data_IF_210673062012
#
_entry.id   IF_210673062012
#
_cell.length_a   1.000
_cell.length_b   1.000
_cell.length_c   1.000
_cell.angle_alpha   90.00
_cell.angle_beta   90.00
_cell.angle_gamma   90.00
#
_symmetry.space_group_name_H-M   'P 1'
#
loop_
_entity.id
_entity.type
_entity.pdbx_description
1 polymer ?
#
# COMPACT_ATOMS: atom_id res chain seq x y z
N UNK A 1 -8.77 16.45 75.69
CA UNK A 1 -9.61 17.30 74.51
C UNK A 1 -8.41 16.69 72.94
N UNK A 2 -9.17 15.89 72.12
CA UNK A 2 -8.56 15.77 71.31
C UNK A 2 -9.28 15.96 70.07
N UNK A 3 -8.57 16.89 68.67
CA UNK A 3 -9.12 17.46 67.79
C UNK A 3 -8.80 16.18 66.62
N UNK A 4 -9.75 15.96 65.59
CA UNK A 4 -9.62 14.85 64.60
C UNK A 4 -8.76 15.40 63.15
N UNK A 5 -7.80 15.34 62.92
CA UNK A 5 -7.47 15.19 61.65
C UNK A 5 -8.17 14.46 60.84
N UNK A 6 -8.84 15.22 60.11
CA UNK A 6 -9.29 14.43 58.91
C UNK A 6 -8.49 14.44 57.35
N UNK A 7 -7.71 13.71 57.33
CA UNK A 7 -6.81 13.55 55.81
C UNK A 7 -7.93 12.88 54.70
N UNK A 8 -8.16 14.33 53.73
CA UNK A 8 -8.64 14.30 52.22
C UNK A 8 -7.99 13.52 51.70
N UNK A 9 -8.17 12.13 51.11
CA UNK A 9 -7.61 11.50 50.21
C UNK A 9 -8.47 12.21 48.48
N UNK A 10 -7.15 13.21 48.21
CA UNK A 10 -7.51 13.63 46.86
C UNK A 10 -7.50 12.35 45.90
N UNK A 11 -8.91 11.89 44.88
CA UNK A 11 -8.36 10.74 43.95
C UNK A 11 -8.08 11.80 42.71
N UNK A 12 -6.38 11.50 42.29
CA UNK A 12 -6.43 12.48 40.88
C UNK A 12 -7.12 11.53 39.93
N UNK A 13 -8.41 11.45 38.99
CA UNK A 13 -8.59 10.68 38.05
C UNK A 13 -7.57 10.88 36.71
N UNK A 14 -6.91 10.03 36.58
CA UNK A 14 -6.29 10.21 35.05
C UNK A 14 -7.10 10.29 34.09
N UNK A 15 -7.60 11.22 33.17
CA UNK A 15 -8.40 11.14 32.22
C UNK A 15 -6.91 11.14 31.49
N UNK A 16 -6.98 9.60 30.47
CA UNK A 16 -6.59 9.40 29.45
C UNK A 16 -7.11 10.02 28.32
N UNK A 17 -7.08 11.21 27.75
CA UNK A 17 -7.08 11.37 26.44
C UNK A 17 -6.69 10.78 25.48
N UNK A 18 -7.20 9.24 25.38
CA UNK A 18 -7.32 8.76 23.68
C UNK A 18 -7.57 9.70 22.67
N UNK A 19 -6.47 10.11 22.39
CA UNK A 19 -6.46 10.74 20.93
C UNK A 19 -7.53 9.63 19.45
N UNK A 20 -8.81 10.32 19.91
CA UNK A 20 -9.60 9.97 18.58
C UNK A 20 -9.14 10.08 17.07
N UNK A 21 -8.18 9.80 16.85
CA UNK A 21 -7.73 9.62 15.61
C UNK A 21 -8.68 9.56 14.51
N UNK A 22 -8.65 10.50 13.40
CA UNK A 22 -9.79 10.86 12.26
C UNK A 22 -9.28 9.54 11.50
N UNK A 23 -10.39 8.70 11.45
CA UNK A 23 -10.73 7.75 10.68
C UNK A 23 -9.96 7.59 9.35
N UNK A 24 -9.37 8.91 8.86
CA UNK A 24 -9.07 8.75 7.46
C UNK A 24 -8.03 9.76 7.08
N UNK A 25 -6.89 9.73 7.54
CA UNK A 25 -6.07 10.78 7.82
C UNK A 25 -4.68 9.82 7.70
N UNK A 26 -3.58 10.44 7.12
CA UNK A 26 -2.01 9.98 6.80
C UNK A 26 -1.37 10.18 7.95
N UNK A 27 -0.75 9.64 9.12
CA UNK A 27 -0.11 9.68 10.36
C UNK A 27 1.96 9.64 9.52
N UNK A 28 1.93 10.74 9.93
CA UNK A 28 3.44 10.86 9.34
C UNK A 28 4.71 10.97 10.99
N UNK A 29 5.40 10.04 11.35
CA UNK A 29 5.60 9.62 12.24
C UNK A 29 7.54 9.29 11.87
N UNK A 30 8.43 10.03 12.14
CA UNK A 30 9.56 9.85 11.58
C UNK A 30 9.85 9.87 10.48
N UNK A 31 10.53 8.64 9.86
CA UNK A 31 10.75 8.29 8.39
C UNK A 31 9.51 7.14 7.78
N UNK A 32 8.78 7.07 8.42
CA UNK A 32 7.26 6.41 8.38
C UNK A 32 5.77 7.64 8.18
N UNK A 33 4.73 7.20 6.94
CA UNK A 33 3.73 7.08 7.14
C UNK A 33 3.06 6.20 7.10
N UNK A 34 1.71 6.06 7.77
CA UNK A 34 0.66 5.44 8.04
C UNK A 34 -0.96 5.85 7.80
N UNK A 35 -1.51 4.67 7.20
CA UNK A 35 -3.11 5.20 6.45
C UNK A 35 -3.83 3.79 6.58
N UNK A 36 -4.99 3.84 6.96
CA UNK A 36 -6.12 3.40 6.79
C UNK A 36 -6.20 2.49 5.87
N UNK A 37 -6.22 1.69 5.84
CA UNK A 37 -7.08 0.37 4.08
C UNK A 37 -8.03 -0.64 4.52
N UNK A 38 -8.60 -1.31 3.88
CA UNK A 38 -9.77 -2.47 4.34
C UNK A 38 -8.98 -3.47 3.24
N UNK A 39 -8.82 -4.66 4.35
CA UNK A 39 -8.78 -6.01 3.29
C UNK A 39 -9.71 -6.67 2.21
N UNK A 40 -9.54 -6.58 1.46
CA UNK A 40 -9.98 -7.14 -0.21
C UNK A 40 -9.49 -8.26 -0.96
N UNK A 41 -9.07 -9.30 -0.29
CA UNK A 41 -8.66 -10.50 -0.54
C UNK A 41 -9.31 -11.40 -1.85
N UNK A 42 -10.37 -11.31 -1.50
CA UNK A 42 -11.22 -12.17 -2.87
C UNK A 42 -11.16 -10.96 -4.13
N UNK A 43 -11.39 -9.64 -4.21
CA UNK A 43 -10.67 -8.94 -5.23
C UNK A 43 -9.57 -9.22 -5.72
N UNK A 44 -8.68 -9.36 -5.02
CA UNK A 44 -7.28 -9.54 -5.62
C UNK A 44 -6.95 -10.54 -6.30
N UNK A 45 -7.63 -11.76 -5.57
CA UNK A 45 -7.64 -13.02 -6.61
C UNK A 45 -8.14 -13.63 -7.35
N UNK A 46 -9.47 -12.37 -7.32
CA UNK A 46 -10.84 -13.17 -8.11
C UNK A 46 -9.79 -12.82 -9.94
N UNK A 47 -10.40 -13.60 -10.64
CA UNK A 47 -10.12 -13.76 -12.20
C UNK A 47 -11.61 -12.86 -12.32
N UNK A 48 -11.96 -11.36 -12.82
CA UNK A 48 -13.26 -11.28 -13.26
C UNK A 48 -13.32 -11.51 -14.87
N UNK A 49 -13.86 -12.64 -15.25
CA UNK A 49 -14.23 -12.87 -16.85
C UNK A 49 -13.42 -11.83 -17.35
N UNK A 50 -12.28 -12.58 -17.57
CA UNK A 50 -10.77 -12.19 -18.75
C UNK A 50 -11.21 -10.38 -18.16
N UNK A 51 -11.06 -9.72 -17.61
CA UNK A 51 -11.22 -8.43 -17.08
C UNK A 51 -10.59 -7.78 -15.37
N UNK A 52 -10.49 -8.67 -15.04
CA UNK A 52 -9.60 -9.09 -13.86
C UNK A 52 -8.12 -8.93 -13.99
N UNK A 53 -7.53 -8.22 -12.64
CA UNK A 53 -5.69 -8.51 -12.84
C UNK A 53 -5.82 -8.80 -11.91
N UNK A 54 -5.70 -10.41 -11.42
CA UNK A 54 -5.44 -10.74 -10.07
C UNK A 54 -3.81 -10.93 -9.97
N UNK A 55 -3.50 -11.07 -8.71
CA UNK A 55 -2.42 -10.61 -8.04
C UNK A 55 -1.38 -9.26 -8.55
N UNK A 56 -2.54 -8.18 -8.90
CA UNK A 56 -1.42 -6.99 -9.42
C UNK A 56 -1.14 -6.11 -8.66
N UNK A 57 -2.64 -5.38 -8.28
CA UNK A 57 -2.56 -4.36 -7.59
C UNK A 57 -2.79 -4.50 -5.96
N UNK A 58 -1.47 -3.68 -5.15
CA UNK A 58 -1.60 -4.47 -3.90
C UNK A 58 -2.69 -3.26 -2.78
N UNK A 59 -1.88 -2.21 -3.49
CA UNK A 59 -3.01 -0.87 -2.59
C UNK A 59 -3.59 -0.03 -3.48
N UNK A 60 -4.81 0.45 -3.28
CA UNK A 60 -5.69 1.01 -4.13
C UNK A 60 -6.53 2.18 -3.47
N UNK A 61 -6.64 3.47 -3.50
CA UNK A 61 -7.41 4.05 -3.07
C UNK A 61 -9.17 3.73 -3.77
N UNK A 62 -10.06 3.67 -2.86
CA UNK A 62 -10.92 2.68 -2.60
C UNK A 62 -12.15 3.41 -3.72
N UNK A 63 -12.04 4.45 -4.33
CA UNK A 63 -12.81 5.17 -5.62
C UNK A 63 -12.02 5.33 -6.67
N UNK A 64 -10.85 4.68 -6.72
CA UNK A 64 -10.18 4.63 -8.06
C UNK A 64 -10.45 3.18 -8.65
N UNK A 65 -10.53 3.54 -10.25
CA UNK A 65 -10.93 2.60 -11.27
C UNK A 65 -10.18 1.38 -10.57
N UNK A 66 -8.66 0.92 -10.74
CA UNK A 66 -8.44 -0.35 -10.32
C UNK A 66 -8.82 -0.74 -8.91
N UNK A 67 -9.58 -0.28 -8.27
CA UNK A 67 -9.67 -0.69 -6.35
C UNK A 67 -10.53 -2.42 -6.56
N UNK A 68 -11.61 -2.82 -7.20
CA UNK A 68 -11.88 -3.81 -7.68
C UNK A 68 -11.14 -4.87 -7.78
N UNK A 69 -9.81 -5.08 -8.34
CA UNK A 69 -8.74 -6.10 -8.15
C UNK A 69 -7.74 -5.71 -7.72
N UNK A 70 -7.63 -5.04 -6.25
CA UNK A 70 -6.30 -4.38 -5.16
C UNK A 70 -6.81 -5.72 -3.87
N UNK A 71 -5.75 -6.01 -3.35
CA UNK A 71 -5.51 -7.03 -2.07
C UNK A 71 -6.08 -5.61 -0.97
N UNK A 72 -5.98 -4.61 -1.09
CA UNK A 72 -5.88 -3.34 0.06
C UNK A 72 -6.80 -2.24 -0.59
N UNK A 73 -7.98 -1.93 -0.19
CA UNK A 73 -8.74 -0.40 -0.48
C UNK A 73 -8.25 0.70 0.70
N UNK A 74 -7.20 1.68 0.47
CA UNK A 74 -6.93 2.74 1.06
C UNK A 74 -7.97 3.84 1.23
N UNK A 75 -8.47 4.39 2.54
CA UNK A 75 -9.12 5.38 2.91
C UNK A 75 -8.51 6.79 2.04
N UNK A 76 -7.18 7.05 1.90
CA UNK A 76 -6.64 8.19 1.52
C UNK A 76 -6.05 8.11 0.11
N UNK A 77 -6.42 9.14 -0.84
CA UNK A 77 -6.32 8.90 -2.31
C UNK A 77 -4.50 8.99 -2.82
N UNK A 78 -4.42 8.33 -3.81
CA UNK A 78 -2.60 8.24 -3.98
C UNK A 78 -2.19 9.25 -4.18
N UNK A 79 -2.72 10.61 -4.82
CA UNK A 79 -2.42 11.98 -4.46
C UNK A 79 -1.71 12.20 -3.25
N UNK A 80 -2.66 12.19 -1.79
CA UNK A 80 -2.18 12.40 -1.03
C UNK A 80 -1.12 11.35 -0.38
N UNK A 81 -0.87 10.74 -0.48
CA UNK A 81 0.22 9.42 -0.26
C UNK A 81 1.02 9.90 -1.05
N UNK A 82 1.60 10.16 -2.12
CA UNK A 82 2.40 10.83 -2.70
C UNK A 82 2.99 12.04 -2.11
N UNK A 83 2.16 12.81 -1.28
CA UNK A 83 2.00 14.24 -1.17
C UNK A 83 3.10 14.06 0.31
N UNK A 84 2.71 12.82 1.04
CA UNK A 84 2.92 12.37 2.34
C UNK A 84 4.64 11.90 2.21
N UNK A 85 4.68 11.41 1.39
CA UNK A 85 6.04 10.68 1.10
C UNK A 85 7.01 12.23 0.53
N UNK A 86 6.89 12.94 -0.21
CA UNK A 86 7.04 13.79 -0.49
C UNK A 86 7.74 14.82 0.52
N UNK A 87 6.81 14.98 1.23
CA UNK A 87 6.92 15.52 2.79
C UNK A 87 8.07 15.19 3.65
N UNK A 88 7.99 14.12 3.83
CA UNK A 88 9.12 13.34 4.08
C UNK A 88 10.79 13.28 3.49
N UNK A 89 10.60 14.15 2.75
CA UNK A 89 11.91 14.11 1.65
C UNK A 89 12.00 13.11 0.91
N UNK A 90 10.92 12.58 0.67
CA UNK A 90 11.85 11.52 -0.52
C UNK A 90 11.25 11.91 -1.84
N UNK A 91 12.41 11.74 -3.02
CA UNK A 91 12.36 12.62 -4.28
C UNK A 91 11.35 10.85 -5.12
N UNK A 92 10.73 11.04 -5.35
CA UNK A 92 10.38 10.43 -7.34
C UNK A 92 11.23 9.91 -7.81
N UNK A 93 11.05 8.91 -8.25
CA UNK A 93 12.48 8.06 -9.21
C UNK A 93 12.18 8.42 -10.53
N UNK A 94 12.03 7.55 -11.11
CA UNK A 94 11.93 7.56 -12.58
C UNK A 94 10.45 7.55 -13.14
N UNK A 95 9.82 8.59 -13.86
CA UNK A 95 8.20 8.07 -14.15
C UNK A 95 8.22 7.25 -15.23
N UNK A 96 8.00 6.03 -15.35
CA UNK A 96 7.24 5.49 -16.31
C UNK A 96 6.20 5.98 -17.03
N UNK A 97 6.77 5.95 -18.80
CA UNK A 97 5.43 6.34 -19.68
C UNK A 97 4.63 5.12 -19.29
N UNK A 98 3.30 5.86 -20.26
CA UNK A 98 1.86 5.65 -20.43
C UNK A 98 2.67 4.36 -21.56
N UNK A 99 3.27 4.95 -21.91
CA UNK A 99 3.39 3.44 -23.30
C UNK A 99 3.79 1.76 -22.58
N UNK A 100 4.60 1.24 -21.88
CA UNK A 100 4.63 0.43 -20.95
C UNK A 100 3.35 -0.35 -20.27
N UNK A 101 2.63 0.46 -20.62
CA UNK A 101 1.09 -0.35 -20.31
C UNK A 101 0.10 -0.30 -21.67
N UNK A 102 0.46 0.34 -22.23
CA UNK A 102 -0.45 0.63 -23.66
C UNK A 102 0.02 -0.57 -24.53
N UNK A 103 1.66 -0.54 -24.55
CA UNK A 103 2.18 -1.52 -25.12
C UNK A 103 2.32 -3.13 -24.59
N UNK A 104 1.78 -3.50 -23.70
CA UNK A 104 2.04 -4.51 -22.59
C UNK A 104 2.05 -5.69 -23.05
N UNK A 105 1.23 -6.12 -24.42
CA UNK A 105 1.11 -7.70 -24.93
C UNK A 105 1.84 -7.12 -26.82
N UNK A 106 2.32 -6.19 -27.16
CA UNK A 106 3.20 -5.78 -27.83
C UNK A 106 4.59 -6.35 -28.12
N UNK A 107 5.01 -7.54 -28.49
CA UNK A 107 6.12 -8.64 -28.68
C UNK A 107 7.52 -7.66 -29.13
N UNK A 108 7.57 -7.13 -29.78
CA UNK A 108 8.78 -6.31 -30.12
C UNK A 108 8.85 -4.51 -29.40
N UNK A 109 7.71 -4.39 -28.81
CA UNK A 109 8.08 -3.59 -27.80
C UNK A 109 8.97 -3.44 -26.48
N UNK A 110 10.55 -2.32 -26.16
CA UNK A 110 10.45 -2.92 -25.00
C UNK A 110 10.51 -1.75 -23.61
N UNK A 111 8.97 -1.44 -24.20
CA UNK A 111 8.58 -0.56 -22.94
C UNK A 111 7.96 -1.58 -21.51
N UNK A 112 7.07 -2.15 -22.28
CA UNK A 112 6.24 -2.88 -20.63
C UNK A 112 7.96 -3.86 -19.97
N UNK A 113 8.89 -3.66 -20.53
CA UNK A 113 10.23 -4.21 -19.40
C UNK A 113 10.94 -2.67 -18.97
N UNK A 114 10.25 -2.17 -18.79
CA UNK A 114 10.69 -0.77 -17.80
C UNK A 114 10.32 -1.78 -16.84
N UNK A 115 11.76 -0.89 -15.97
CA UNK A 115 11.37 -0.97 -14.36
C UNK A 115 11.54 0.23 -13.63
N UNK A 116 10.58 0.42 -12.32
CA UNK A 116 10.65 1.54 -11.22
C UNK A 116 11.80 2.10 -10.61
N UNK A 117 12.19 2.83 -11.04
CA UNK A 117 13.63 3.20 -9.83
C UNK A 117 12.79 4.41 -9.00
N UNK A 118 13.65 5.25 -8.03
CA UNK A 118 13.66 5.72 -7.00
C UNK A 118 14.06 5.25 -5.70
N UNK A 119 13.87 6.04 -4.48
CA UNK A 119 14.25 5.54 -3.25
C UNK A 119 13.62 4.11 -3.31
N UNK A 120 14.25 3.62 -1.98
CA UNK A 120 13.42 2.22 -1.46
C UNK A 120 12.43 2.79 -0.37
N UNK A 121 11.36 2.16 -0.53
CA UNK A 121 10.08 2.53 0.13
C UNK A 121 9.45 0.61 0.90
N UNK A 122 9.98 0.65 2.31
CA UNK A 122 10.10 -0.91 2.62
C UNK A 122 8.11 -0.18 3.29
N UNK A 123 6.96 -1.36 2.25
CA UNK A 123 5.54 -1.67 2.50
C UNK A 123 5.67 -2.46 3.78
N UNK A 124 4.86 -2.44 4.85
CA UNK A 124 4.01 -3.18 5.85
C UNK A 124 2.88 -3.20 6.08
N UNK A 125 1.95 -3.93 6.49
CA UNK A 125 0.94 -3.83 7.28
C UNK A 125 0.36 -4.01 8.60
N UNK A 126 0.01 -3.39 9.24
CA UNK A 126 -0.36 -3.45 10.76
C UNK A 126 -2.29 -4.28 10.59
N UNK A 127 -1.80 -5.21 11.19
CA UNK A 127 -2.92 -5.84 11.31
C UNK A 127 -3.37 -5.78 12.93
N UNK A 128 -4.43 -5.62 12.93
CA UNK A 128 -5.08 -5.38 14.65
C UNK A 128 -4.84 -6.60 15.64
N UNK A 129 -4.70 -6.57 16.59
CA UNK A 129 -4.01 -7.53 17.97
C UNK A 129 -2.96 -8.03 17.48
N UNK A 130 -2.27 -7.62 16.25
CA UNK A 130 -0.86 -8.32 16.21
C UNK A 130 0.07 -7.36 16.35
N UNK A 131 1.46 -7.34 17.33
CA UNK A 131 2.35 -6.71 17.75
C UNK A 131 3.26 -5.82 17.37
N UNK A 132 3.40 -7.13 15.73
CA UNK A 132 4.44 -6.87 14.94
C UNK A 132 3.69 -6.12 13.70
N UNK A 133 4.39 -5.80 13.00
CA UNK A 133 3.85 -4.86 11.57
C UNK A 133 4.34 -6.58 10.67
N UNK A 134 3.77 -6.96 9.88
CA UNK A 134 4.11 -7.51 8.36
C UNK A 134 4.36 -7.01 7.28
N UNK A 135 5.66 -7.99 6.83
CA UNK A 135 6.06 -7.44 5.82
C UNK A 135 5.71 -8.24 4.53
N UNK A 136 5.93 -7.82 2.96
CA UNK A 136 5.44 -8.48 1.86
C UNK A 136 5.25 -9.94 1.84
N UNK A 137 7.07 -10.36 1.90
CA UNK A 137 7.32 -11.91 2.01
C UNK A 137 6.13 -12.87 3.23
N UNK A 138 5.73 -11.50 4.45
CA UNK A 138 4.96 -12.71 5.20
C UNK A 138 3.38 -12.78 4.35
N UNK A 139 2.81 -11.56 4.07
CA UNK A 139 1.69 -11.99 3.25
C UNK A 139 1.29 -12.60 2.26
N UNK A 140 2.32 -12.69 1.25
CA UNK A 140 2.78 -13.00 -0.31
C UNK A 140 2.86 -13.99 -0.83
N UNK A 141 2.88 -15.07 -1.68
CA UNK A 141 3.31 -16.01 -2.49
C UNK A 141 4.00 -15.45 -3.47
N UNK A 142 5.56 -15.69 -3.66
CA UNK A 142 6.23 -14.86 -4.78
C UNK A 142 6.48 -16.12 -5.72
N UNK A 143 5.80 -16.03 -6.53
CA UNK A 143 5.90 -17.63 -7.28
C UNK A 143 7.38 -17.24 -8.73
N UNK A 144 7.60 -16.61 -9.01
CA UNK A 144 8.52 -15.57 -9.45
C UNK A 144 10.29 -15.82 -8.32
N UNK A 145 9.78 -15.89 -7.62
CA UNK A 145 11.03 -16.06 -6.20
C UNK A 145 11.89 -15.08 -6.30
N UNK A 146 11.73 -13.79 -6.93
CA UNK A 146 12.58 -12.37 -7.10
C UNK A 146 12.39 -11.73 -5.56
N UNK A 147 11.74 -11.46 -5.14
CA UNK A 147 11.03 -11.11 -3.50
C UNK A 147 10.07 -9.30 -3.96
N UNK A 148 10.82 -8.72 -2.80
CA UNK A 148 10.11 -7.59 -3.20
C UNK A 148 11.20 -6.28 -2.80
N UNK A 149 11.30 -5.82 -4.31
CA UNK A 149 11.92 -4.10 -3.75
C UNK A 149 11.51 -3.11 -4.01
N UNK A 150 10.48 -2.98 -3.31
CA UNK A 150 9.62 -1.96 -3.53
C UNK A 150 9.78 0.06 -3.90
N UNK A 151 9.68 0.41 -4.56
CA UNK A 151 10.54 1.79 -4.99
C UNK A 151 9.52 3.22 -5.16
N UNK A 152 10.08 3.94 -4.76
CA UNK A 152 9.36 5.50 -5.27
C UNK A 152 9.54 5.76 -6.68
N UNK A 153 8.44 5.69 -7.36
CA UNK A 153 8.41 6.13 -8.92
C UNK A 153 7.99 7.27 -9.13
N UNK A 154 6.74 7.77 -7.93
CA UNK A 154 6.31 8.70 -8.19
C UNK A 154 4.60 8.84 -8.88
N UNK A 155 5.37 8.86 -10.42
CA UNK A 155 3.85 9.09 -11.59
C UNK A 155 3.22 9.94 -11.60
N UNK A 156 3.04 10.86 -10.70
CA UNK A 156 2.41 12.23 -10.71
C UNK A 156 1.58 12.36 -11.91
N UNK A 157 2.10 13.00 -13.01
CA UNK A 157 1.93 13.30 -13.55
C UNK A 157 0.63 12.24 -14.78
N UNK A 158 0.88 10.75 -14.81
CA UNK A 158 -0.03 10.18 -14.93
C UNK A 158 -1.43 9.86 -14.34
N UNK A 159 -1.81 10.99 -13.16
CA UNK A 159 -2.65 10.39 -12.25
C UNK A 159 -4.20 11.03 -13.15
N UNK A 160 -4.18 12.71 -13.91
CA UNK A 160 -5.30 12.53 -14.42
C UNK A 160 -5.92 11.84 -15.61
N UNK A 161 -4.79 11.13 -16.14
CA UNK A 161 -5.09 10.16 -17.04
C UNK A 161 -5.65 8.72 -17.00
N UNK A 162 -5.04 8.14 -16.00
CA UNK A 162 -5.39 6.73 -15.31
C UNK A 162 -6.76 6.73 -14.77
N UNK A 163 -6.34 7.70 -13.34
CA UNK A 163 -7.64 7.78 -12.20
C UNK A 163 -7.65 6.59 -11.90
N UNK A 164 -6.79 5.94 -11.79
CA UNK A 164 -6.68 4.38 -11.38
C UNK A 164 -6.59 3.85 -9.33
N UNK A 165 -6.39 4.95 -9.20
CA UNK A 165 -5.85 5.53 -7.72
C UNK A 165 -4.77 4.56 -7.02
N UNK A 166 -3.92 3.85 -7.97
CA UNK A 166 -2.97 2.83 -7.69
C UNK A 166 -2.02 3.62 -7.07
N UNK A 167 -2.08 2.90 -5.62
CA UNK A 167 -0.51 3.73 -4.58
C UNK A 167 0.41 2.27 -4.96
N UNK A 168 0.32 1.13 -4.31
CA UNK A 168 0.93 0.24 -4.60
C UNK A 168 0.80 -0.66 -5.97
N UNK A 169 1.92 -1.27 -6.59
CA UNK A 169 1.79 -2.60 -7.66
C UNK A 169 2.89 -3.13 -7.31
N UNK A 170 2.54 -4.87 -7.61
CA UNK A 170 3.50 -5.51 -7.22
C UNK A 170 4.15 -5.59 -8.47
N UNK A 171 4.38 -4.60 -9.32
CA UNK A 171 4.88 -4.48 -10.62
C UNK A 171 5.42 -3.32 -11.00
N UNK A 172 6.42 -2.94 -11.70
CA UNK A 172 6.78 -1.86 -12.12
C UNK A 172 5.46 -1.41 -13.25
N UNK A 173 4.53 -0.22 -12.85
CA UNK A 173 3.56 -0.01 -13.29
C UNK A 173 3.54 1.60 -13.53
N UNK A 174 3.25 2.08 -14.41
CA UNK A 174 3.58 3.79 -14.82
C UNK A 174 2.19 3.97 -13.87
N UNK A 175 0.96 3.12 -13.47
CA UNK A 175 -0.20 4.06 -12.67
C UNK A 175 0.48 4.01 -10.75
N UNK A 176 1.22 3.39 -10.49
CA UNK A 176 1.48 3.04 -9.57
C UNK A 176 2.40 4.56 -9.01
N UNK A 177 2.49 4.51 -7.13
CA UNK A 177 3.09 5.52 -6.57
C UNK A 177 4.44 5.05 -6.18
N UNK A 178 4.38 3.62 -5.38
CA UNK A 178 5.13 2.84 -5.56
C UNK A 178 5.25 1.87 -6.03
N UNK A 179 5.75 0.83 -6.56
CA UNK A 179 6.07 -0.27 -7.31
C UNK A 179 7.27 -1.36 -6.84
N UNK A 180 6.90 -2.53 -7.77
CA UNK A 180 7.79 -3.46 -7.15
C UNK A 180 9.00 -3.39 -8.65
N UNK A 181 10.49 -3.10 -8.48
CA UNK A 181 11.21 -2.95 -9.12
C UNK A 181 11.63 -4.46 -9.56
N UNK A 182 11.33 -5.70 -9.22
CA UNK A 182 11.51 -6.79 -9.53
C UNK A 182 10.63 -7.46 -10.51
N UNK A 183 9.89 -6.75 -11.02
CA UNK A 183 9.10 -7.39 -11.97
C UNK A 183 8.29 -6.46 -12.57
N UNK A 184 7.97 -6.95 -13.79
CA UNK A 184 7.66 -5.60 -15.32
C UNK A 184 6.63 -5.77 -14.96
N UNK A 185 5.54 -4.60 -16.27
CA UNK A 185 4.40 -5.32 -16.27
C UNK A 185 4.05 -6.34 -17.52
N UNK A 186 5.23 -6.99 -18.29
CA UNK A 186 5.57 -8.02 -18.97
C UNK A 186 5.65 -9.54 -18.38
N UNK A 187 5.93 -9.26 -17.53
CA UNK A 187 5.74 -10.31 -16.03
C UNK A 187 4.44 -10.90 -15.82
N UNK A 188 3.74 -10.05 -15.52
CA UNK A 188 2.20 -10.12 -15.10
C UNK A 188 0.93 -10.58 -16.67
N UNK A 189 1.54 -9.85 -17.59
CA UNK A 189 1.46 -10.42 -19.38
C UNK A 189 1.05 -11.68 -19.60
N UNK A 190 2.79 -12.14 -19.40
CA UNK A 190 2.71 -13.38 -19.79
C UNK A 190 2.85 -14.65 -18.42
N UNK A 191 1.81 -13.84 -17.70
CA UNK A 191 1.85 -15.06 -16.42
C UNK A 191 2.40 -15.61 -16.08
N UNK A 192 3.99 -15.41 -16.09
CA UNK A 192 4.98 -15.73 -15.53
C UNK A 192 5.01 -15.26 -14.14
N UNK A 193 3.89 -14.84 -13.66
CA UNK A 193 3.99 -14.06 -11.70
C UNK A 193 2.72 -14.33 -11.49
N UNK A 194 2.01 -14.64 -10.67
CA UNK A 194 0.54 -14.23 -10.20
C UNK A 194 0.72 -14.25 -8.68
N UNK A 195 0.89 -13.00 -7.97
CA UNK A 195 1.21 -12.58 -6.28
C UNK A 195 -0.39 -13.40 -5.70
N UNK A 196 -0.26 -14.39 -4.74
CA UNK A 196 -1.31 -14.75 -3.78
C UNK A 196 -1.25 -14.81 -2.43
N UNK A 197 -2.16 -14.56 -1.61
CA UNK A 197 -2.06 -14.08 -0.10
C UNK A 197 -1.97 -15.55 0.12
N UNK A 198 -0.71 -15.33 1.18
CA UNK A 198 -0.64 -16.69 1.89
C UNK A 198 -1.78 -17.14 2.92
N UNK A 199 -2.19 -18.28 3.14
CA UNK A 199 -3.39 -18.33 3.90
C UNK A 199 -3.01 -18.17 5.63
N UNK A 200 -4.45 -17.69 6.09
CA UNK A 200 -4.47 -17.62 7.49
C UNK A 200 -3.72 -16.47 7.93
N UNK A 201 -2.60 -15.65 6.96
CA UNK A 201 -2.36 -14.26 7.35
C UNK A 201 -2.72 -12.93 7.69
N UNK A 202 -3.59 -12.95 6.82
CA UNK A 202 -4.68 -11.56 6.93
C UNK A 202 -5.58 -11.89 7.52
N UNK A 203 -6.40 -10.89 8.19
CA UNK A 203 -7.69 -11.44 8.86
C UNK A 203 -8.63 -11.46 7.47
N UNK A 204 -9.91 -11.44 7.86
CA UNK A 204 -11.16 -11.26 6.97
C UNK A 204 -11.47 -10.01 6.16
N UNK A 205 -11.96 -10.34 4.56
CA UNK A 205 -12.51 -9.31 4.04
C UNK A 205 -13.22 -8.69 5.26
N UNK A 206 -13.34 -7.10 4.31
CA UNK A 206 -13.63 -5.84 5.37
C UNK A 206 -13.23 -5.64 6.61
N UNK A 207 -11.97 -6.10 7.25
CA UNK A 207 -11.31 -5.82 8.09
C UNK A 207 -10.24 -4.52 7.65
N UNK A 208 -10.47 -3.90 8.86
CA UNK A 208 -9.70 -2.51 8.78
C UNK A 208 -8.33 -2.66 9.07
N UNK A 209 -7.26 -2.39 8.57
CA UNK A 209 -5.93 -2.36 8.61
C UNK A 209 -4.81 -0.79 8.54
N UNK A 210 -3.58 -1.06 8.98
CA UNK A 210 -2.85 0.23 8.66
C UNK A 210 -1.83 -0.38 7.72
N UNK A 211 -1.33 0.47 6.66
CA UNK A 211 -0.77 0.22 5.39
C UNK A 211 0.39 1.45 6.23
N UNK A 212 1.55 0.85 6.25
CA UNK A 212 2.93 1.56 6.74
C UNK A 212 3.71 1.58 5.52
N UNK A 213 4.53 2.57 5.26
CA UNK A 213 5.10 3.19 4.46
C UNK A 213 6.40 3.64 4.91
N UNK A 214 7.73 2.83 5.33
CA UNK A 214 9.13 3.27 5.92
C UNK A 214 10.08 3.49 4.65
N UNK A 215 10.64 5.03 4.86
CA UNK A 215 11.68 4.97 4.15
C UNK A 215 13.10 4.70 4.70
N UNK A 216 13.87 4.37 3.61
CA UNK A 216 14.99 3.38 3.97
C UNK A 216 16.24 4.52 3.95
#
# INVERSE_FOLDING_TARGET
MNPFLRSALILASLVTIGSVLSADSIRISGREIEFPATVTRASFERELLGMGMPGYHLVVYKEGSAAMASLFRAEVTDVQVLDALEKLGAKPGNALGMDVWEKRKDKDSKAPDQVIAGPPVEVLVRVPGKPALLTLDQILEDPGGRGFDMRFGGHRANIPRWKSGCIVCLYSCPGSKVGNARYTVRDWVNERTKFRVKPGVLPEDGTRVGIVFRLR
#
